data_IF_426744463229
#
_entry.id   IF_426744463229
#
_cell.length_a   1.000
_cell.length_b   1.000
_cell.length_c   1.000
_cell.angle_alpha   90.00
_cell.angle_beta   90.00
_cell.angle_gamma   90.00
#
_symmetry.space_group_name_H-M   'P 1'
#
loop_
_entity.id
_entity.type
_entity.pdbx_description
1 polymer ?
#
# COMPACT_ATOMS: atom_id res chain seq x y z
N UNK A 1 21.17 18.10 -36.49
CA UNK A 1 20.64 17.27 -35.11
C UNK A 1 19.62 18.01 -34.45
N UNK A 2 18.64 18.09 -34.46
CA UNK A 2 17.80 18.71 -33.55
C UNK A 2 17.19 17.80 -32.39
N UNK A 3 18.33 17.93 -31.07
CA UNK A 3 18.11 17.83 -29.80
C UNK A 3 16.63 17.69 -29.44
N UNK A 4 15.23 16.70 -29.62
CA UNK A 4 14.26 16.78 -29.22
C UNK A 4 14.58 16.51 -27.71
N UNK A 5 14.66 17.67 -27.13
CA UNK A 5 14.72 17.92 -25.25
C UNK A 5 13.30 16.43 -25.07
N UNK A 6 13.53 15.89 -24.78
CA UNK A 6 12.11 15.25 -24.13
C UNK A 6 11.43 16.36 -22.99
N UNK A 7 10.48 16.38 -23.37
CA UNK A 7 9.64 17.79 -22.31
C UNK A 7 9.72 16.86 -20.72
N UNK A 8 9.74 15.66 -20.38
CA UNK A 8 10.40 14.84 -19.47
C UNK A 8 11.66 15.25 -18.93
N UNK A 9 12.33 16.10 -19.38
CA UNK A 9 14.09 15.96 -18.91
C UNK A 9 14.16 17.59 -18.15
N UNK A 10 13.41 18.29 -17.83
CA UNK A 10 12.84 19.03 -16.89
C UNK A 10 13.28 19.01 -15.26
N UNK A 11 14.18 19.38 -14.71
CA UNK A 11 14.15 18.71 -13.16
C UNK A 11 13.23 19.50 -12.68
N UNK A 12 12.39 20.78 -12.89
CA UNK A 12 11.24 20.85 -12.43
C UNK A 12 9.81 20.14 -12.71
N UNK A 13 9.87 19.57 -13.69
CA UNK A 13 8.58 19.23 -14.01
C UNK A 13 8.59 17.51 -13.51
N UNK A 14 10.03 16.36 -13.55
CA UNK A 14 9.95 15.53 -12.88
C UNK A 14 9.64 15.50 -11.24
N UNK A 15 10.56 16.74 -10.47
CA UNK A 15 10.11 17.02 -9.33
C UNK A 15 8.39 17.22 -8.83
N UNK A 16 7.77 17.81 -9.76
CA UNK A 16 6.53 18.09 -9.38
C UNK A 16 5.81 16.56 -9.54
N UNK A 17 6.12 16.07 -10.73
CA UNK A 17 5.36 14.58 -10.88
C UNK A 17 5.43 13.93 -9.83
N UNK A 18 6.77 13.51 -8.94
CA UNK A 18 6.93 12.45 -7.84
C UNK A 18 6.29 13.31 -6.94
N UNK A 19 6.17 14.65 -6.07
CA UNK A 19 5.27 14.97 -5.55
C UNK A 19 3.66 14.42 -6.05
N UNK A 20 3.20 14.95 -7.04
CA UNK A 20 1.87 14.06 -7.12
C UNK A 20 1.94 13.05 -7.01
N UNK A 21 2.60 12.11 -7.32
CA UNK A 21 2.82 10.41 -7.61
C UNK A 21 2.39 10.25 -5.53
N UNK A 22 3.81 10.99 -5.00
CA UNK A 22 3.43 10.81 -3.38
C UNK A 22 1.71 11.01 -2.89
N UNK A 23 1.26 12.36 -3.23
CA UNK A 23 0.49 12.71 -2.90
C UNK A 23 -0.91 11.62 -3.35
N UNK A 24 -0.98 11.02 -4.61
CA UNK A 24 -1.79 10.08 -5.25
C UNK A 24 -1.65 8.99 -4.16
N UNK A 25 -0.47 8.67 -3.93
CA UNK A 25 0.04 7.19 -3.16
C UNK A 25 -0.93 7.51 -1.53
N UNK A 26 -0.56 8.48 -1.38
CA UNK A 26 -1.36 9.20 0.30
C UNK A 26 -2.91 8.92 0.20
N UNK A 27 -3.29 9.50 -0.95
CA UNK A 27 -4.80 9.43 -1.22
C UNK A 27 -5.55 7.83 -1.44
N UNK A 28 -4.74 7.46 -2.12
CA UNK A 28 -4.61 5.58 -2.48
C UNK A 28 -5.13 5.22 -0.68
N UNK A 29 -4.18 5.34 -0.08
CA UNK A 29 -3.80 4.66 1.35
C UNK A 29 -4.89 4.91 2.53
N UNK A 30 -5.05 6.02 2.12
CA UNK A 30 -6.47 6.76 2.74
C UNK A 30 -7.80 5.93 2.29
N UNK A 31 -7.52 5.66 1.25
CA UNK A 31 -9.22 5.19 0.45
C UNK A 31 -9.04 3.50 0.60
N UNK A 32 -7.89 3.12 0.77
CA UNK A 32 -7.49 1.75 1.20
C UNK A 32 -7.90 1.48 2.73
N UNK A 33 -7.79 2.25 3.52
CA UNK A 33 -7.74 1.96 4.75
C UNK A 33 -9.13 2.42 5.34
N UNK A 34 -9.55 3.21 4.27
CA UNK A 34 -11.50 2.91 4.88
C UNK A 34 -11.64 1.77 4.30
N UNK A 35 -11.65 1.04 3.10
CA UNK A 35 -12.15 -0.10 2.79
C UNK A 35 -11.70 -1.64 4.07
N UNK A 36 -10.21 -1.51 4.41
CA UNK A 36 -10.16 -2.09 5.04
C UNK A 36 -10.77 -1.94 6.35
N UNK A 37 -10.73 -0.88 6.77
CA UNK A 37 -11.43 -0.98 8.52
C UNK A 37 -13.23 -1.17 8.38
N UNK A 38 -13.48 -0.11 7.43
CA UNK A 38 -15.41 -0.10 7.24
C UNK A 38 -15.71 -1.43 6.63
N UNK A 39 -15.31 -1.93 5.17
CA UNK A 39 -16.04 -2.82 4.94
C UNK A 39 -15.18 -4.19 4.69
N UNK A 40 -13.58 -4.57 5.47
CA UNK A 40 -13.07 -4.98 5.70
C UNK A 40 -13.95 -6.05 7.31
N UNK A 41 -14.14 -4.86 8.42
CA UNK A 41 -14.36 -5.53 9.40
C UNK A 41 -15.89 -6.28 9.03
N UNK A 42 -16.64 -5.29 8.39
CA UNK A 42 -18.05 -6.09 8.45
C UNK A 42 -18.14 -7.03 7.34
N UNK A 43 -17.31 -7.34 6.83
CA UNK A 43 -17.32 -8.78 5.65
C UNK A 43 -16.71 -9.58 6.32
N UNK A 44 -15.37 -9.56 6.57
CA UNK A 44 -14.49 -10.74 6.83
C UNK A 44 -14.13 -11.16 8.37
N UNK A 45 -14.13 -9.86 9.25
CA UNK A 45 -13.78 -9.60 11.13
C UNK A 45 -14.75 -10.35 11.79
N UNK A 46 -16.25 -9.52 11.59
CA UNK A 46 -17.22 -9.61 12.29
C UNK A 46 -17.13 -11.52 12.17
N UNK A 47 -17.63 -11.76 10.81
CA UNK A 47 -18.11 -13.38 10.53
C UNK A 47 -16.99 -13.84 11.18
N UNK A 48 -16.08 -13.91 11.04
CA UNK A 48 -14.56 -14.22 11.74
C UNK A 48 -15.38 -14.97 12.99
N UNK A 49 -14.97 -13.77 13.70
CA UNK A 49 -16.02 -13.90 15.15
C UNK A 49 -16.75 -14.59 15.67
N UNK A 50 -18.06 -14.47 14.69
CA UNK A 50 -19.27 -15.27 14.80
C UNK A 50 -18.33 -17.01 14.84
N UNK A 51 -16.98 -17.16 14.49
CA UNK A 51 -17.09 -18.42 14.43
C UNK A 51 -16.52 -19.07 15.77
N UNK A 52 -16.97 -20.05 15.94
CA UNK A 52 -16.31 -20.85 17.00
C UNK A 52 -14.76 -21.15 16.96
N UNK A 53 -14.05 -20.41 16.52
CA UNK A 53 -12.38 -20.52 16.71
C UNK A 53 -12.40 -20.13 18.45
N UNK A 54 -11.04 -20.80 18.74
CA UNK A 54 -10.15 -20.26 20.40
C UNK A 54 -10.17 -19.01 20.33
N UNK A 55 -9.92 -18.04 21.59
CA UNK A 55 -9.91 -17.02 21.67
C UNK A 55 -8.12 -16.37 21.39
N UNK A 56 -7.36 -17.05 21.66
CA UNK A 56 -5.86 -17.11 21.33
C UNK A 56 -5.67 -16.78 19.69
N UNK A 57 -6.43 -17.69 19.11
CA UNK A 57 -6.51 -17.62 17.48
C UNK A 57 -7.03 -16.26 17.12
N UNK A 58 -8.57 -15.34 17.53
CA UNK A 58 -9.14 -14.75 17.21
C UNK A 58 -8.56 -13.18 17.48
N UNK A 59 -7.74 -13.55 18.81
CA UNK A 59 -6.81 -12.43 19.14
C UNK A 59 -5.38 -11.90 18.02
N UNK A 60 -4.95 -13.10 17.85
CA UNK A 60 -3.82 -12.81 16.99
C UNK A 60 -4.60 -12.59 15.99
N UNK A 61 -5.64 -12.69 14.97
CA UNK A 61 -6.14 -12.32 14.11
C UNK A 61 -6.69 -10.66 14.01
N UNK A 62 -7.43 -10.60 14.98
CA UNK A 62 -7.79 -9.07 15.64
C UNK A 62 -6.55 -8.42 15.68
N UNK A 63 -5.03 -8.69 16.07
CA UNK A 63 -4.42 -7.97 16.02
C UNK A 63 -3.44 -7.89 14.38
N UNK A 64 -3.23 -8.90 14.09
CA UNK A 64 -2.55 -8.50 12.34
C UNK A 64 -3.80 -8.02 11.37
N UNK A 65 -5.21 -7.78 11.87
CA UNK A 65 -6.14 -6.83 11.15
C UNK A 65 -5.87 -5.69 11.59
N UNK A 66 -5.40 -4.83 12.91
CA UNK A 66 -5.45 -3.74 12.91
C UNK A 66 -3.96 -3.07 12.50
N UNK A 67 -2.68 -4.06 13.05
CA UNK A 67 -1.46 -3.99 12.66
C UNK A 67 -1.82 -3.29 10.63
N UNK A 68 -2.31 -4.02 10.00
CA UNK A 68 -2.57 -3.70 8.38
C UNK A 68 -3.17 -2.49 8.40
N UNK A 69 -4.08 -2.13 9.23
CA UNK A 69 -4.91 -0.73 9.54
C UNK A 69 -3.97 0.12 9.46
N UNK A 70 -3.26 -0.23 10.43
CA UNK A 70 -1.93 0.84 10.85
C UNK A 70 -1.04 1.29 9.75
N UNK A 71 -0.37 -0.31 9.17
CA UNK A 71 0.64 0.17 8.40
C UNK A 71 -0.27 1.18 7.12
N UNK A 72 -1.00 0.93 6.60
CA UNK A 72 -1.91 1.46 5.37
C UNK A 72 -2.15 3.00 5.88
N UNK A 73 -2.80 3.44 7.23
CA UNK A 73 -2.95 4.52 7.48
C UNK A 73 -1.26 5.60 7.84
N UNK A 74 -0.51 4.89 8.02
CA UNK A 74 0.85 5.67 8.92
C UNK A 74 1.82 5.04 7.08
N UNK A 75 1.07 4.55 6.25
CA UNK A 75 2.01 4.65 4.63
C UNK A 75 1.67 5.61 4.26
N UNK A 76 0.71 5.85 4.52
CA UNK A 76 -0.28 7.55 4.00
C UNK A 76 0.63 8.65 4.12
N UNK A 77 0.23 8.76 5.32
CA UNK A 77 1.20 9.71 6.35
C UNK A 77 2.37 9.76 6.02
N UNK A 78 3.03 9.13 5.62
CA UNK A 78 4.46 9.37 5.67
C UNK A 78 4.91 9.12 3.82
N UNK A 79 4.05 8.90 3.09
CA UNK A 79 3.73 9.41 1.71
C UNK A 79 3.76 10.68 1.61
N UNK A 80 2.99 11.42 2.37
CA UNK A 80 2.46 12.69 2.41
C UNK A 80 3.49 13.63 2.76
N UNK A 81 3.96 13.08 4.04
CA UNK A 81 5.23 13.37 4.49
C UNK A 81 6.48 14.25 3.67
N UNK A 82 6.70 12.60 2.66
CA UNK A 82 7.86 12.53 1.79
C UNK A 82 7.48 13.45 0.42
N UNK A 83 6.17 13.66 -0.08
CA UNK A 83 5.64 14.44 -0.65
C UNK A 83 6.64 16.09 -0.79
N UNK A 84 6.32 16.60 0.24
CA UNK A 84 7.17 17.91 0.48
C UNK A 84 8.45 17.90 1.54
N UNK A 85 9.40 16.76 2.24
CA UNK A 85 10.41 16.32 2.63
C UNK A 85 11.16 15.36 1.58
N UNK A 86 11.97 15.80 0.91
CA UNK A 86 12.66 14.61 -0.04
C UNK A 86 13.71 13.86 0.49
N UNK A 87 14.37 14.61 1.63
CA UNK A 87 15.31 13.35 2.65
C UNK A 87 13.89 12.42 3.22
N UNK A 88 12.81 11.96 2.93
CA UNK A 88 12.09 10.85 3.57
C UNK A 88 12.17 10.33 2.23
N UNK A 89 12.11 10.52 1.12
CA UNK A 89 11.96 9.82 -0.20
C UNK A 89 12.15 8.62 -0.27
N UNK A 90 13.66 8.49 -0.32
CA UNK A 90 14.24 6.75 -0.22
C UNK A 90 13.97 6.23 0.83
N UNK A 91 13.95 6.56 2.19
CA UNK A 91 13.44 5.74 3.51
C UNK A 91 11.79 5.14 3.25
N UNK A 92 11.55 5.62 2.55
CA UNK A 92 9.51 5.73 2.46
C UNK A 92 9.61 4.41 1.13
N UNK A 93 10.62 4.89 0.27
CA UNK A 93 10.60 3.97 -1.11
C UNK A 93 10.70 2.53 -0.35
N UNK A 94 11.97 2.38 0.15
CA UNK A 94 12.34 1.35 0.47
C UNK A 94 11.93 0.42 1.59
N UNK A 95 10.99 1.30 2.97
CA UNK A 95 10.80 0.71 3.87
C UNK A 95 9.17 0.37 3.86
N UNK A 96 8.11 1.60 3.12
CA UNK A 96 6.67 1.45 2.88
C UNK A 96 6.59 0.36 1.76
N UNK A 97 6.98 1.30 0.64
CA UNK A 97 6.88 0.16 -0.61
C UNK A 97 7.56 -0.72 -0.82
N UNK A 98 8.63 -1.40 -0.22
CA UNK A 98 9.11 -2.79 -0.32
C UNK A 98 8.16 -3.49 0.39
N UNK A 99 7.81 -2.66 1.98
CA UNK A 99 6.67 -3.81 2.56
C UNK A 99 5.33 -4.14 1.85
N UNK A 100 5.21 -3.24 1.39
CA UNK A 100 3.30 -3.31 0.32
C UNK A 100 4.16 -4.10 -0.62
N UNK A 101 5.07 -4.35 -1.02
CA UNK A 101 5.53 -5.37 -2.51
C UNK A 101 5.29 -6.83 -1.87
N UNK A 102 6.30 -6.55 -0.70
CA UNK A 102 5.98 -8.25 0.21
C UNK A 102 5.19 -8.74 0.75
N UNK A 103 3.98 -7.73 0.99
CA UNK A 103 2.44 -8.43 1.66
C UNK A 103 1.48 -9.04 0.43
N UNK A 104 2.33 -7.95 -0.58
CA UNK A 104 1.29 -8.24 -2.12
C UNK A 104 1.57 -9.34 -2.68
N UNK A 105 3.11 -9.64 -2.67
CA UNK A 105 3.52 -10.72 -2.94
C UNK A 105 3.26 -12.09 -2.22
N UNK A 106 2.85 -12.44 -0.69
CA UNK A 106 2.65 -13.23 -0.14
C UNK A 106 1.02 -13.06 -0.37
N UNK A 107 0.13 -12.19 0.16
CA UNK A 107 -1.12 -12.33 0.08
C UNK A 107 -1.74 -13.26 -1.40
N UNK A 108 -1.10 -13.01 -2.69
CA UNK A 108 -1.29 -13.45 -4.15
C UNK A 108 -0.80 -14.88 -3.47
N UNK A 109 0.31 -15.26 -3.31
CA UNK A 109 0.82 -16.78 -3.19
C UNK A 109 -0.11 -17.51 -2.36
N UNK A 110 -0.73 -16.80 -1.22
CA UNK A 110 -1.98 -17.46 -0.11
C UNK A 110 -3.11 -17.60 -0.91
N UNK A 111 -3.55 -16.56 -1.77
CA UNK A 111 -4.88 -16.78 -2.50
C UNK A 111 -4.74 -17.43 -3.85
N UNK A 112 -3.29 -17.81 -4.67
CA UNK A 112 -3.44 -18.49 -5.34
C UNK A 112 -3.51 -19.96 -5.03
N UNK A 113 -3.03 -20.58 -3.70
CA UNK A 113 -2.79 -21.77 -3.07
C UNK A 113 -4.50 -22.12 -2.61
N UNK A 114 -4.75 -21.60 -1.90
CA UNK A 114 -6.45 -21.21 -1.43
C UNK A 114 -7.33 -21.63 -2.23
N UNK A 115 -7.20 -20.86 -3.12
CA UNK A 115 -8.59 -20.28 -3.31
C UNK A 115 -8.53 -20.38 -5.83
N UNK A 116 -7.31 -21.27 -5.96
CA UNK A 116 -7.33 -21.23 -7.49
C UNK A 116 -6.77 -19.86 -8.30
N UNK A 117 -6.81 -18.85 -7.81
CA UNK A 117 -7.12 -17.58 -8.15
C UNK A 117 -5.95 -16.87 -7.54
N UNK A 118 -4.88 -15.95 -8.02
CA UNK A 118 -4.39 -14.77 -7.45
C UNK A 118 -4.91 -13.47 -7.05
N UNK A 119 -6.64 -13.13 -7.67
CA UNK A 119 -7.86 -12.55 -7.32
C UNK A 119 -8.39 -12.77 -6.51
N UNK A 120 -8.36 -13.69 -5.77
CA UNK A 120 -8.94 -14.44 -4.54
C UNK A 120 -9.34 -13.43 -3.64
N UNK A 121 -8.21 -12.64 -3.29
CA UNK A 121 -7.89 -11.60 -2.39
C UNK A 121 -7.98 -10.18 -2.67
N UNK A 122 -8.72 -9.59 -3.97
CA UNK A 122 -8.63 -8.65 -4.52
C UNK A 122 -7.58 -7.31 -3.84
N UNK A 123 -8.12 -7.31 -2.52
CA UNK A 123 -7.54 -6.16 -2.00
C UNK A 123 -6.13 -5.79 -1.87
N UNK A 124 -5.71 -7.19 -1.91
CA UNK A 124 -4.11 -7.47 -2.12
C UNK A 124 -2.87 -7.25 -3.15
N UNK A 125 -3.66 -6.84 -3.85
CA UNK A 125 -3.36 -6.57 -5.48
C UNK A 125 -2.97 -5.36 -5.87
N UNK A 126 -4.11 -4.38 -5.15
CA UNK A 126 -3.95 -3.02 -4.67
C UNK A 126 -2.52 -2.23 -3.88
N UNK A 127 -2.33 -3.47 -2.86
CA UNK A 127 -0.55 -2.78 -2.25
C UNK A 127 0.60 -3.49 -3.26
N UNK A 128 0.25 -4.24 -4.23
CA UNK A 128 1.49 -4.29 -5.24
C UNK A 128 1.48 -2.96 -5.80
N UNK A 129 0.60 -2.35 -6.75
CA UNK A 129 0.18 -1.60 -7.43
C UNK A 129 0.85 0.30 -6.28
N UNK A 130 0.32 0.05 -5.24
CA UNK A 130 0.55 1.31 -4.40
C UNK A 130 2.38 1.20 -4.13
N UNK A 131 2.71 0.29 -3.22
CA UNK A 131 4.31 -0.59 -3.70
C UNK A 131 4.74 0.25 -4.77
N UNK A 132 4.68 -0.20 -5.65
CA UNK A 132 5.50 0.40 -6.89
C UNK A 132 5.17 2.18 -7.36
N UNK A 133 3.97 2.54 -6.95
CA UNK A 133 3.98 3.76 -7.21
C UNK A 133 4.21 4.31 -6.26
N UNK A 134 4.68 4.23 -4.82
CA UNK A 134 5.48 4.59 -3.83
C UNK A 134 7.04 4.06 -4.59
N UNK A 135 7.42 3.47 -4.49
CA UNK A 135 8.91 3.17 -5.15
C UNK A 135 9.39 4.23 -6.23
N UNK A 136 8.31 4.00 -7.36
CA UNK A 136 8.66 4.87 -8.35
C UNK A 136 8.38 6.60 -8.04
N UNK A 137 7.79 7.58 -7.20
CA UNK A 137 6.90 8.65 -6.64
C UNK A 137 8.47 8.78 -6.23
N UNK A 138 8.83 7.98 -4.68
CA UNK A 138 10.17 8.52 -4.33
C UNK A 138 11.56 7.72 -4.44
N UNK A 139 11.65 7.33 -5.71
CA UNK A 139 12.99 6.61 -5.98
C UNK A 139 13.78 7.92 -6.76
N UNK A 140 14.76 8.86 -5.47
CA UNK A 140 15.55 9.61 -6.36
C UNK A 140 16.33 10.27 -4.69
#
# INVERSE_FOLDING_TARGET
MISLNNPLDQPVRRWTLRRYGLLLGAALSAVGARYHIAVGTSKVLEPMHATALPREVTTIIDLMWWQIAALIVMGGVAMAVAAFRTEWRRPVAWLLGGHYLVISAICIAISYSWFGTPLGLFQWVIFGSLGLLTIWAAWR
#
